data_IF_057153915915
#
_entry.id   IF_057153915915
#
_cell.length_a   1.000
_cell.length_b   1.000
_cell.length_c   1.000
_cell.angle_alpha   90.00
_cell.angle_beta   90.00
_cell.angle_gamma   90.00
#
_symmetry.space_group_name_H-M   'P 1'
#
loop_
_entity.id
_entity.type
_entity.pdbx_description
1 polymer ?
#
# COMPACT_ATOMS: atom_id res chain seq x y z
N UNK A 1 30.93 -15.73 -5.68
CA UNK A 1 30.06 -14.59 -6.20
C UNK A 1 28.52 -15.17 -5.09
N UNK A 2 28.53 -14.06 -4.11
CA UNK A 2 27.02 -13.93 -3.57
C UNK A 2 26.86 -12.64 -4.10
N UNK A 3 25.66 -13.23 -4.73
CA UNK A 3 24.36 -11.95 -5.08
C UNK A 3 24.43 -11.20 -4.12
N UNK A 4 24.66 -9.73 -4.03
CA UNK A 4 24.47 -8.42 -3.51
C UNK A 4 22.91 -8.27 -3.70
N UNK A 5 22.36 -9.17 -2.46
CA UNK A 5 20.85 -8.54 -3.03
C UNK A 5 20.19 -7.09 -1.81
N UNK A 6 21.69 -6.21 -1.75
CA UNK A 6 21.42 -5.45 -0.58
C UNK A 6 21.16 -3.88 -2.07
N UNK A 7 21.07 -4.20 -3.32
CA UNK A 7 20.70 -3.26 -4.25
C UNK A 7 19.31 -2.76 -4.53
N UNK A 8 18.12 -3.50 -4.09
CA UNK A 8 16.73 -3.16 -4.39
C UNK A 8 16.37 -2.16 -3.56
N UNK A 9 16.25 -2.08 -2.20
CA UNK A 9 16.11 -1.06 -0.84
C UNK A 9 16.86 -0.01 -0.98
N UNK A 10 16.88 1.20 -1.46
CA UNK A 10 17.68 2.48 -1.18
C UNK A 10 17.44 3.10 0.11
N UNK A 11 17.86 4.01 0.49
CA UNK A 11 17.55 4.91 2.01
C UNK A 11 16.53 5.14 2.32
N UNK A 12 15.15 4.64 1.33
CA UNK A 12 13.49 4.17 1.86
C UNK A 12 13.03 2.82 1.95
N UNK A 13 13.85 2.28 2.47
CA UNK A 13 13.50 0.49 2.08
C UNK A 13 12.06 0.38 3.18
N UNK A 14 11.65 1.91 4.10
CA UNK A 14 10.31 1.35 5.02
C UNK A 14 9.40 1.89 4.03
N UNK A 15 9.41 2.90 3.36
CA UNK A 15 8.31 2.93 2.60
C UNK A 15 7.94 2.27 1.39
N UNK A 16 9.27 1.51 0.94
CA UNK A 16 8.91 1.16 -0.53
C UNK A 16 8.17 -0.36 0.21
N UNK A 17 8.81 -0.90 1.21
CA UNK A 17 8.25 -2.30 1.66
C UNK A 17 6.72 -1.81 1.98
N UNK A 18 6.36 -0.42 2.77
CA UNK A 18 5.49 -0.74 2.92
C UNK A 18 3.93 -0.21 1.65
N UNK A 19 4.59 0.63 0.97
CA UNK A 19 4.19 0.69 -0.16
C UNK A 19 4.11 -0.75 -0.58
N UNK A 20 4.41 -1.35 -1.19
CA UNK A 20 4.51 -2.72 -1.45
C UNK A 20 3.27 -3.48 -0.81
N UNK A 21 3.48 -4.09 0.49
CA UNK A 21 2.77 -4.24 1.58
C UNK A 21 1.32 -4.09 1.12
N UNK A 22 1.13 -2.36 1.18
CA UNK A 22 -0.02 -1.96 0.98
C UNK A 22 -0.93 -2.26 -0.18
N UNK A 23 0.11 -1.94 -1.28
CA UNK A 23 -0.71 -2.80 -2.62
C UNK A 23 -0.86 -3.74 -2.49
N UNK A 24 -0.34 -4.86 -2.13
CA UNK A 24 -0.19 -6.20 -2.36
C UNK A 24 -1.62 -6.44 -1.61
N UNK A 25 -1.65 -6.23 -0.53
CA UNK A 25 -3.17 -6.23 0.37
C UNK A 25 -4.26 -5.84 -0.08
N UNK A 26 -4.19 -4.91 -0.74
CA UNK A 26 -5.74 -4.16 -1.69
C UNK A 26 -6.05 -5.00 -3.16
N UNK A 27 -4.82 -5.97 -3.24
CA UNK A 27 -4.60 -6.11 -4.96
C UNK A 27 -4.79 -7.42 -4.60
N UNK A 28 -4.88 -8.56 -3.41
CA UNK A 28 -4.75 -9.90 -3.48
C UNK A 28 -6.54 -10.43 -2.93
N UNK A 29 -6.80 -9.45 -1.86
CA UNK A 29 -7.94 -10.12 -0.87
C UNK A 29 -8.82 -9.12 -1.69
N UNK A 30 -10.13 -9.61 -1.53
CA UNK A 30 -11.42 -9.12 -1.50
C UNK A 30 -12.03 -7.92 -0.65
N UNK A 31 -12.17 -6.86 -0.91
CA UNK A 31 -12.97 -5.51 0.11
C UNK A 31 -13.48 -5.85 1.36
N UNK A 32 -14.77 -6.49 0.70
CA UNK A 32 -15.55 -7.67 1.66
C UNK A 32 -14.83 -8.20 2.79
N UNK A 33 -13.62 -9.26 2.42
CA UNK A 33 -12.93 -10.20 3.28
C UNK A 33 -12.09 -9.40 4.15
N UNK A 34 -11.49 -8.03 3.86
CA UNK A 34 -10.58 -6.98 4.60
C UNK A 34 -11.64 -6.16 5.56
N UNK A 35 -12.93 -6.21 5.09
CA UNK A 35 -14.08 -5.44 6.44
C UNK A 35 -14.34 -6.68 7.12
N UNK A 36 -14.24 -7.79 6.83
CA UNK A 36 -14.97 -8.73 7.56
C UNK A 36 -13.37 -9.15 8.53
N UNK A 37 -12.15 -9.55 8.39
CA UNK A 37 -11.23 -9.34 9.40
C UNK A 37 -11.15 -8.51 10.23
N UNK A 38 -11.61 -7.21 9.51
CA UNK A 38 -11.46 -5.98 10.72
C UNK A 38 -12.91 -5.69 11.49
N UNK A 39 -13.61 -6.76 11.37
CA UNK A 39 -14.99 -6.10 12.28
C UNK A 39 -15.40 -5.19 11.99
N UNK A 40 -15.58 -4.65 10.41
CA UNK A 40 -15.95 -3.68 9.76
C UNK A 40 -17.32 -3.74 9.30
N UNK A 41 -18.43 -2.55 8.78
CA UNK A 41 -19.58 -2.99 7.71
C UNK A 41 -19.11 -3.24 6.43
N UNK A 42 -19.44 -3.91 6.00
CA UNK A 42 -19.13 -4.00 4.25
C UNK A 42 -20.11 -2.92 3.43
N UNK A 43 -19.24 -2.64 2.18
CA UNK A 43 -19.81 -1.83 1.52
C UNK A 43 -20.35 -2.05 0.83
N UNK A 44 -22.02 -1.79 0.36
CA UNK A 44 -22.56 -2.81 -0.95
C UNK A 44 -23.21 -1.72 -1.92
N UNK A 45 -23.46 -1.41 -2.61
CA UNK A 45 -24.32 -1.28 -4.38
C UNK A 45 -25.47 -0.67 -3.61
N UNK A 46 -26.30 -0.37 -4.66
CA UNK A 46 -28.03 -0.54 -3.77
C UNK A 46 -28.50 -1.59 -4.76
N UNK A 47 -28.10 -1.94 -5.40
CA UNK A 47 -28.42 -3.71 -5.86
C UNK A 47 -27.92 -4.76 -4.69
N UNK A 48 -27.01 -4.16 -3.93
CA UNK A 48 -27.04 -5.17 -2.93
C UNK A 48 -25.46 -5.84 -3.32
N UNK A 49 -24.92 -6.04 -4.27
CA UNK A 49 -23.81 -6.15 -4.92
C UNK A 49 -22.37 -5.59 -4.51
N UNK A 50 -21.52 -6.27 -3.53
CA UNK A 50 -20.08 -5.90 -2.60
C UNK A 50 -19.46 -4.88 -3.76
N UNK A 51 -18.88 -3.27 -2.82
CA UNK A 51 -17.88 -3.01 -3.72
C UNK A 51 -17.23 -3.72 -3.56
N UNK A 52 -16.37 -3.90 -4.71
CA UNK A 52 -14.81 -4.52 -4.95
C UNK A 52 -13.79 -3.20 -5.28
N UNK A 53 -12.25 -3.31 -4.94
CA UNK A 53 -11.10 -3.02 -5.66
C UNK A 53 -11.20 -3.35 -7.13
N UNK A 54 -11.13 -2.71 -7.84
CA UNK A 54 -11.19 -2.22 -9.21
C UNK A 54 -9.77 -1.93 -9.65
N UNK A 55 -8.66 -1.30 -9.01
CA UNK A 55 -7.47 -1.13 -9.22
C UNK A 55 -6.59 -0.86 -8.23
N UNK A 56 -5.55 -0.85 -7.64
CA UNK A 56 -4.63 -0.34 -6.82
C UNK A 56 -3.22 -0.10 -7.48
N UNK A 57 -2.98 1.17 -7.26
CA UNK A 57 -1.71 1.71 -8.33
C UNK A 57 -0.62 2.29 -7.46
N UNK A 58 0.67 1.70 -7.56
CA UNK A 58 1.66 2.60 -6.49
C UNK A 58 1.66 3.92 -7.20
N UNK A 59 1.77 5.21 -6.99
CA UNK A 59 2.43 6.42 -7.36
C UNK A 59 3.68 7.17 -6.46
N UNK A 60 4.05 7.82 -6.79
CA UNK A 60 5.67 8.37 -6.29
C UNK A 60 5.57 9.67 -6.62
N UNK A 61 5.29 10.70 -5.69
CA UNK A 61 5.22 12.11 -5.93
C UNK A 61 6.66 12.57 -5.71
N UNK A 62 7.42 13.42 -7.09
CA UNK A 62 8.71 14.03 -6.43
C UNK A 62 8.97 15.24 -6.41
N UNK A 63 7.73 16.12 -5.77
CA UNK A 63 8.21 17.04 -4.75
C UNK A 63 9.29 17.63 -4.01
N UNK A 64 9.92 18.62 -4.33
CA UNK A 64 11.10 18.86 -4.01
C UNK A 64 10.88 18.77 -2.15
N UNK A 65 10.59 18.34 -1.16
CA UNK A 65 10.72 18.44 -0.35
C UNK A 65 9.45 17.55 0.38
N UNK A 66 8.62 16.61 -0.34
CA UNK A 66 8.23 15.44 0.41
C UNK A 66 8.16 14.36 -0.80
N UNK A 67 9.26 13.10 -0.11
CA UNK A 67 8.91 11.62 -1.53
C UNK A 67 7.27 11.41 -0.72
N UNK A 68 6.73 11.57 -1.41
CA UNK A 68 5.07 11.14 -0.89
C UNK A 68 5.36 9.90 -2.06
N UNK A 69 4.96 8.61 -1.40
CA UNK A 69 4.75 7.62 -1.69
C UNK A 69 3.12 6.93 -1.25
N UNK A 70 2.57 5.85 -2.13
CA UNK A 70 1.76 5.67 -1.84
C UNK A 70 0.54 4.98 -2.90
N UNK A 71 -0.60 4.40 -2.64
CA UNK A 71 -1.18 3.63 -3.39
C UNK A 71 -2.62 4.59 -3.80
N UNK A 72 -2.75 4.86 -5.14
CA UNK A 72 -4.64 4.91 -5.66
C UNK A 72 -4.68 3.37 -5.77
N UNK A 73 -6.49 3.90 -5.10
CA UNK A 73 -7.05 3.03 -4.75
C UNK A 73 -8.69 3.19 -5.70
N UNK A 74 -8.86 2.36 -6.29
CA UNK A 74 -10.50 2.80 -7.98
C UNK A 74 -11.27 1.38 -6.63
N UNK A 75 -12.52 1.74 -6.84
CA UNK A 75 -13.45 1.04 -6.09
C UNK A 75 -14.42 0.80 -7.50
N UNK A 76 -15.11 0.03 -7.62
CA UNK A 76 -16.40 -0.47 -8.48
C UNK A 76 -17.47 0.48 -8.07
N UNK A 77 -17.52 1.55 -7.35
CA UNK A 77 -18.79 2.26 -7.43
C UNK A 77 -17.89 3.79 -7.70
N UNK A 78 -17.01 3.24 -8.37
CA UNK A 78 -16.19 4.90 -9.05
C UNK A 78 -15.73 5.85 -8.08
N UNK A 79 -15.60 5.51 -6.92
CA UNK A 79 -14.82 6.43 -5.51
C UNK A 79 -13.35 5.81 -6.02
N UNK A 80 -12.56 6.99 -6.05
CA UNK A 80 -11.00 6.88 -5.82
C UNK A 80 -10.58 7.68 -4.87
N UNK A 81 -9.58 6.83 -4.56
CA UNK A 81 -9.07 7.33 -2.66
C UNK A 81 -7.52 7.14 -3.07
N UNK A 82 -6.67 8.12 -2.26
CA UNK A 82 -5.11 8.17 -2.10
C UNK A 82 -4.37 7.76 -0.77
N UNK A 83 -3.87 6.79 -0.84
CA UNK A 83 -2.95 6.43 0.19
C UNK A 83 -2.42 6.71 0.18
N UNK A 84 -1.28 7.87 1.32
CA UNK A 84 -0.03 8.32 1.80
C UNK A 84 0.57 7.70 2.08
N UNK A 85 1.89 6.75 2.12
CA UNK A 85 3.13 6.81 3.33
C UNK A 85 3.86 8.18 3.24
N UNK A 86 3.82 8.76 4.74
CA UNK A 86 4.73 9.45 5.34
C UNK A 86 5.29 9.51 6.59
N UNK A 87 6.83 9.72 5.73
CA UNK A 87 7.67 9.63 6.99
C UNK A 87 7.49 11.01 7.77
N UNK A 88 6.51 10.83 8.99
CA UNK A 88 6.91 11.97 9.93
C UNK A 88 8.15 11.71 11.19
N UNK A 89 8.82 10.69 11.33
CA UNK A 89 10.33 10.61 11.70
C UNK A 89 10.97 9.48 11.52
N UNK A 90 12.40 9.46 10.88
CA UNK A 90 13.18 8.43 11.11
C UNK A 90 13.25 8.02 12.22
N UNK A 91 13.34 5.95 11.67
CA UNK A 91 14.23 5.50 12.57
C UNK A 91 15.53 5.70 13.00
N UNK A 92 15.37 5.54 14.45
CA UNK A 92 16.57 5.95 15.42
C UNK A 92 17.78 5.04 15.54
N UNK A 93 17.72 3.88 14.60
CA UNK A 93 18.51 2.54 14.33
C UNK A 93 18.26 2.08 13.27
N UNK A 94 19.46 1.25 12.37
CA UNK A 94 19.45 0.42 11.50
C UNK A 94 18.32 -0.43 11.67
N UNK A 95 17.68 -1.22 10.38
CA UNK A 95 16.66 -2.23 10.40
C UNK A 95 17.69 -3.43 9.72
N UNK A 96 17.64 -4.15 9.70
CA UNK A 96 18.09 -5.01 9.09
C UNK A 96 17.20 -6.13 7.95
N UNK A 97 17.10 -6.17 6.84
CA UNK A 97 16.37 -6.83 5.73
C UNK A 97 16.19 -8.24 6.08
N UNK A 98 15.49 -9.16 6.07
CA UNK A 98 15.71 -10.05 5.81
C UNK A 98 14.83 -10.97 4.73
N UNK A 99 15.55 -11.39 4.43
CA UNK A 99 14.37 -12.56 2.73
C UNK A 99 14.00 -14.12 3.33
N UNK A 100 13.15 -14.81 3.63
CA UNK A 100 13.22 -16.10 3.84
C UNK A 100 12.69 -16.59 2.60
#
# INVERSE_FOLDING_TARGET
MREDCDDEFDEYAHEDILQALVRHLLTSDELDQLCDDADLPQLTHSDGQPVTITSARTYRDGGVLTLDRGVWLELSDGSVFGLTVQISRRPASEVTLRRH
#
